data_IF_630863517884
#
_entry.id   IF_630863517884
#
_cell.length_a   1.000
_cell.length_b   1.000
_cell.length_c   1.000
_cell.angle_alpha   90.00
_cell.angle_beta   90.00
_cell.angle_gamma   90.00
#
_symmetry.space_group_name_H-M   'P 1'
#
loop_
_entity.id
_entity.type
_entity.pdbx_description
1 polymer ?
#
# COMPACT_ATOMS: atom_id res chain seq x y z
N UNK A 1 -0.52 22.75 5.00
CA UNK A 1 0.03 21.85 3.85
C UNK A 1 -0.26 20.79 4.01
N UNK A 2 -0.46 19.96 2.91
CA UNK A 2 -1.04 18.60 2.87
C UNK A 2 -0.47 17.72 3.36
N UNK A 3 -0.20 17.13 4.21
CA UNK A 3 1.07 16.37 4.47
C UNK A 3 0.34 14.81 4.13
N UNK A 4 1.20 13.80 3.04
CA UNK A 4 0.90 13.23 2.47
C UNK A 4 2.34 11.84 2.42
N UNK A 5 1.99 10.87 2.59
CA UNK A 5 3.44 9.43 2.20
C UNK A 5 3.21 8.88 1.25
N UNK A 6 4.20 8.98 0.33
CA UNK A 6 4.07 8.07 -0.94
C UNK A 6 5.03 6.72 -0.57
N UNK A 7 4.37 5.51 -0.69
CA UNK A 7 5.25 4.03 -0.37
C UNK A 7 4.84 3.33 -1.68
N UNK A 8 6.63 3.28 -2.32
CA UNK A 8 6.46 1.95 -3.43
C UNK A 8 6.21 0.97 -3.03
N UNK A 9 6.53 -0.21 -4.06
CA UNK A 9 6.55 -1.62 -4.01
C UNK A 9 8.08 -2.12 -3.09
N UNK A 10 8.64 -1.78 -3.42
CA UNK A 10 10.21 -1.83 -2.67
C UNK A 10 9.86 -1.11 -1.38
N UNK A 11 9.02 -0.31 -0.86
CA UNK A 11 9.16 -0.20 0.86
C UNK A 11 9.76 0.97 1.06
N UNK A 12 9.98 1.71 -0.14
CA UNK A 12 10.51 3.20 0.28
C UNK A 12 9.28 4.16 0.61
N UNK A 13 9.45 4.59 1.39
CA UNK A 13 8.44 5.72 1.72
C UNK A 13 9.00 7.59 1.86
N UNK A 14 8.41 7.98 1.27
CA UNK A 14 8.68 9.31 1.11
C UNK A 14 7.78 10.59 1.52
N UNK A 15 7.66 11.50 1.91
CA UNK A 15 7.09 12.83 2.35
C UNK A 15 6.63 13.49 1.10
N UNK A 16 5.64 13.59 1.25
CA UNK A 16 4.82 14.85 -0.10
C UNK A 16 3.89 15.76 0.30
N UNK A 17 3.53 16.81 0.05
CA UNK A 17 3.43 17.93 0.31
C UNK A 17 1.99 18.40 -0.98
N UNK A 18 1.26 17.56 -0.90
CA UNK A 18 0.72 17.50 -2.34
C UNK A 18 -0.76 17.02 -1.96
N UNK A 19 -1.96 17.27 -2.54
CA UNK A 19 -3.52 17.90 -2.44
C UNK A 19 -3.77 15.94 -3.27
N UNK A 20 -4.79 15.64 -2.41
CA UNK A 20 -5.64 14.30 -2.79
C UNK A 20 -5.70 14.81 -4.67
N UNK A 21 -6.03 15.68 -5.21
CA UNK A 21 -6.11 16.13 -6.59
C UNK A 21 -4.99 15.72 -7.23
N UNK A 22 -4.29 15.70 -6.77
CA UNK A 22 -2.38 15.71 -7.55
C UNK A 22 -1.95 14.08 -7.28
N UNK A 23 -3.17 13.48 -6.80
CA UNK A 23 -2.83 12.27 -6.51
C UNK A 23 -2.13 11.24 -8.09
N UNK A 24 -2.79 11.42 -8.96
CA UNK A 24 -2.98 10.84 -10.40
C UNK A 24 -1.36 11.42 -10.75
N UNK A 25 -0.74 12.58 -10.59
CA UNK A 25 0.58 12.48 -11.21
C UNK A 25 1.38 12.09 -10.91
N UNK A 26 1.33 11.58 -9.07
CA UNK A 26 2.63 10.87 -8.51
C UNK A 26 2.09 9.16 -8.81
N UNK A 27 0.87 8.88 -9.19
CA UNK A 27 0.72 7.58 -8.99
C UNK A 27 0.33 7.11 -10.63
N UNK A 28 0.97 7.82 -11.56
CA UNK A 28 1.43 7.54 -12.94
C UNK A 28 -0.21 6.58 -13.41
N UNK A 29 -1.35 7.18 -12.84
CA UNK A 29 -2.13 6.54 -13.93
C UNK A 29 -4.01 7.57 -13.69
N UNK A 30 -4.52 7.48 -14.55
CA UNK A 30 -6.01 8.29 -14.78
C UNK A 30 -6.93 7.72 -13.86
N UNK A 31 -7.12 6.42 -13.81
CA UNK A 31 -8.30 5.87 -13.08
C UNK A 31 -7.64 5.75 -11.48
N UNK A 32 -7.74 6.36 -10.18
CA UNK A 32 -7.62 6.05 -8.71
C UNK A 32 -8.31 5.24 -8.54
N UNK A 33 -8.45 4.10 -7.56
CA UNK A 33 -9.23 3.87 -6.39
C UNK A 33 -8.52 4.18 -4.99
N UNK A 34 -9.62 3.98 -4.33
CA UNK A 34 -9.31 4.86 -3.14
C UNK A 34 -9.33 3.57 -1.93
N UNK A 35 -9.38 3.16 -1.07
CA UNK A 35 -8.79 2.41 0.29
C UNK A 35 -8.83 2.83 1.37
N UNK A 36 -9.63 2.81 2.58
CA UNK A 36 -9.33 2.97 3.66
C UNK A 36 -8.48 2.06 4.54
N UNK A 37 -7.41 2.10 5.23
CA UNK A 37 -6.66 1.48 5.08
C UNK A 37 -6.38 2.00 7.13
N UNK A 38 -7.18 0.45 8.21
CA UNK A 38 -6.73 0.83 9.56
C UNK A 38 -5.85 0.06 9.66
N UNK A 39 -4.97 0.69 10.21
CA UNK A 39 -3.60 0.39 11.15
C UNK A 39 -3.98 -0.41 12.44
N UNK A 40 -3.75 -1.51 13.02
CA UNK A 40 -4.54 -1.98 14.26
C UNK A 40 -3.66 -1.79 15.16
N UNK A 41 -2.29 -1.29 14.93
CA UNK A 41 -1.45 -0.79 16.46
C UNK A 41 -1.30 0.30 16.77
N UNK A 42 -2.01 1.53 16.12
CA UNK A 42 -2.00 2.58 16.06
C UNK A 42 -3.67 2.82 16.78
N UNK A 43 -4.51 2.03 15.77
CA UNK A 43 -5.77 2.14 15.88
C UNK A 43 -6.25 3.64 14.87
N UNK A 44 -5.68 3.94 14.27
CA UNK A 44 -5.55 5.09 13.26
C UNK A 44 -6.16 4.64 12.11
N UNK A 45 -7.21 5.85 11.42
CA UNK A 45 -7.54 4.96 9.93
C UNK A 45 -7.13 5.99 8.69
N UNK A 46 -5.82 5.54 8.39
CA UNK A 46 -5.52 6.33 7.30
C UNK A 46 -6.29 6.23 5.92
N UNK A 47 -6.58 6.80 4.64
CA UNK A 47 -6.93 6.55 3.46
C UNK A 47 -5.78 6.39 2.81
N UNK A 48 -5.48 4.75 1.86
CA UNK A 48 -4.49 4.91 0.91
C UNK A 48 -4.90 4.79 -0.34
N UNK A 49 -4.49 5.70 -1.34
CA UNK A 49 -5.04 6.23 -2.71
C UNK A 49 -3.82 5.41 -3.81
N UNK A 50 -4.58 4.45 -4.47
CA UNK A 50 -3.27 4.05 -5.62
C UNK A 50 -4.40 3.88 -6.95
N UNK A 51 -3.60 3.16 -8.18
CA UNK A 51 -3.82 3.55 -9.01
C UNK A 51 -4.16 2.09 -9.44
N UNK A 52 -5.36 2.35 -10.08
CA UNK A 52 -6.44 0.62 -10.38
C UNK A 52 -5.64 0.37 -12.07
N UNK A 53 -4.66 1.92 -12.10
CA UNK A 53 -3.74 1.41 -14.27
C UNK A 53 -2.55 0.83 -13.66
N UNK A 54 -1.99 0.88 -11.88
CA UNK A 54 -0.54 -0.22 -12.23
C UNK A 54 -0.49 -1.80 -12.16
N UNK A 55 -1.56 -2.24 -12.74
CA UNK A 55 -1.90 -3.65 -12.89
C UNK A 55 -1.82 -3.58 -14.72
N UNK A 56 -1.72 -2.73 -15.49
CA UNK A 56 -1.42 -2.44 -16.61
C UNK A 56 -0.04 -2.22 -17.04
N UNK A 57 0.61 -1.47 -15.85
CA UNK A 57 1.95 -0.85 -16.56
C UNK A 57 3.04 -2.19 -16.85
N UNK A 58 4.04 -2.12 -17.67
CA UNK A 58 5.00 -2.81 -18.24
C UNK A 58 5.67 -3.62 -16.98
N UNK A 59 5.88 -3.37 -15.98
CA UNK A 59 6.14 -4.38 -14.79
C UNK A 59 5.38 -3.89 -13.61
N UNK A 60 4.61 -4.78 -13.22
CA UNK A 60 3.48 -4.43 -12.05
C UNK A 60 4.00 -4.77 -10.77
N UNK A 61 4.84 -3.69 -9.93
CA UNK A 61 4.73 -4.76 -8.99
C UNK A 61 3.76 -5.02 -7.47
N UNK A 62 3.75 -5.57 -6.93
CA UNK A 62 2.78 -5.58 -5.41
C UNK A 62 3.88 -4.80 -4.86
N UNK A 63 2.63 -3.96 -3.92
CA UNK A 63 2.71 -3.16 -2.64
C UNK A 63 2.22 -4.07 -1.46
N UNK A 64 3.52 -4.61 -0.76
CA UNK A 64 3.15 -5.64 0.15
C UNK A 64 2.61 -4.77 1.44
N UNK A 65 2.83 -3.37 1.65
CA UNK A 65 2.34 -2.73 2.84
C UNK A 65 0.84 -2.66 2.55
N UNK A 66 0.51 -1.80 1.47
CA UNK A 66 -0.87 -1.96 1.46
C UNK A 66 -1.47 -3.09 0.36
N UNK A 67 -1.07 -3.89 0.26
CA UNK A 67 -1.71 -5.27 0.39
C UNK A 67 -1.72 -6.01 1.50
N UNK A 68 -1.00 -5.66 2.68
CA UNK A 68 -1.09 -6.02 4.00
C UNK A 68 -2.42 -5.54 4.70
N UNK A 69 -2.68 -4.02 4.90
CA UNK A 69 -3.48 -3.15 5.07
C UNK A 69 -5.10 -3.58 4.52
N UNK A 70 -5.11 -3.74 3.25
CA UNK A 70 -6.32 -4.17 2.91
C UNK A 70 -7.04 -5.75 3.70
N UNK A 71 -5.99 -6.55 3.67
CA UNK A 71 -6.55 -7.67 4.49
C UNK A 71 -7.01 -7.47 5.46
N UNK A 72 -6.26 -6.92 6.48
CA UNK A 72 -6.63 -6.35 7.60
C UNK A 72 -7.85 -5.68 8.23
N UNK A 73 -7.89 -4.94 6.57
CA UNK A 73 -9.26 -3.84 7.16
C UNK A 73 -10.47 -4.84 6.51
N UNK A 74 -10.00 -5.97 5.47
CA UNK A 74 -11.29 -6.80 5.20
C UNK A 74 -11.81 -8.13 6.58
N UNK A 75 -10.81 -8.62 6.55
CA UNK A 75 -10.74 -9.89 7.96
C UNK A 75 -10.82 -9.78 9.45
N UNK A 76 -9.58 -8.36 9.77
CA UNK A 76 -9.30 -8.03 10.90
C UNK A 76 -8.19 -8.83 11.35
N UNK A 77 -7.77 -9.45 9.93
CA UNK A 77 -6.41 -10.48 10.21
C UNK A 77 -4.99 -9.90 9.50
N UNK A 78 -4.39 -9.60 10.32
CA UNK A 78 -2.76 -9.06 10.22
C UNK A 78 -2.03 -10.24 9.84
N UNK A 79 -2.37 -10.86 9.64
CA UNK A 79 -1.45 -12.32 9.70
C UNK A 79 -1.45 -13.12 7.84
N UNK A 80 -0.20 -11.67 7.66
CA UNK A 80 0.68 -11.40 6.54
C UNK A 80 -0.18 -11.93 5.37
N UNK A 81 0.57 -11.43 4.18
CA UNK A 81 0.17 -11.20 3.09
C UNK A 81 -0.39 -13.20 2.07
N UNK A 82 -1.55 -13.20 2.31
CA UNK A 82 -2.20 -14.74 1.89
C UNK A 82 -2.70 -14.84 0.50
N UNK A 83 -3.47 -13.59 0.35
CA UNK A 83 -4.59 -13.72 -1.14
C UNK A 83 -3.51 -12.62 -2.46
N UNK A 84 -3.27 -13.47 -3.27
CA UNK A 84 -2.43 -12.75 -4.25
C UNK A 84 -3.62 -11.83 -5.05
N UNK A 85 -4.98 -12.48 -4.96
CA UNK A 85 -5.53 -11.75 -6.41
C UNK A 85 -6.38 -10.55 -5.56
N UNK A 86 -6.39 -10.30 -4.47
CA UNK A 86 -6.69 -9.07 -4.10
C UNK A 86 -5.18 -7.65 -3.44
N UNK A 87 -3.93 -8.10 -3.75
CA UNK A 87 -2.63 -7.42 -3.98
C UNK A 87 -3.19 -6.30 -4.50
N UNK A 88 -2.50 -4.84 -4.08
CA UNK A 88 -2.13 -3.87 -4.58
C UNK A 88 -1.25 -3.66 -5.02
N UNK A 89 -1.20 -3.14 -6.60
CA UNK A 89 -0.04 -3.32 -7.12
C UNK A 89 0.38 -1.46 -7.46
N UNK A 90 1.62 -1.19 -7.37
CA UNK A 90 2.49 -0.10 -7.91
C UNK A 90 2.83 0.58 -6.37
N UNK A 91 2.94 1.95 -6.43
CA UNK A 91 3.08 3.14 -5.50
C UNK A 91 1.55 3.05 -5.04
N UNK A 92 1.45 3.79 -3.83
CA UNK A 92 0.34 3.95 -2.74
C UNK A 92 0.78 5.65 -1.75
N UNK A 93 -0.12 6.71 -2.51
CA UNK A 93 0.02 7.36 -1.45
C UNK A 93 -0.78 7.31 -0.29
N UNK A 94 -0.48 7.54 0.80
CA UNK A 94 -1.31 7.73 2.39
C UNK A 94 -1.16 9.10 2.61
N UNK A 95 -2.59 9.49 2.36
CA UNK A 95 -3.25 10.20 3.58
C UNK A 95 -4.21 10.56 4.57
N UNK A 96 -4.39 11.65 5.11
CA UNK A 96 -5.47 11.24 6.40
C UNK A 96 -7.01 11.30 6.13
N UNK A 97 -7.60 10.93 7.19
CA UNK A 97 -9.30 10.74 6.94
C UNK A 97 -9.53 12.21 5.86
N UNK A 98 -10.20 11.04 4.88
CA UNK A 98 -11.20 12.56 4.03
C UNK A 98 -10.07 13.40 3.30
N UNK A 99 -8.56 13.28 3.40
CA UNK A 99 -8.29 13.52 2.85
C UNK A 99 -7.11 14.83 3.46
N UNK A 100 -7.29 14.63 4.96
CA UNK A 100 -7.04 15.92 5.71
C UNK A 100 -5.00 15.34 5.42
N UNK A 101 -4.26 16.30 6.20
CA UNK A 101 -2.87 15.65 6.45
C UNK A 101 -2.60 14.73 7.97
N UNK A 102 -1.68 14.01 7.11
CA UNK A 102 -0.85 12.96 7.83
C UNK A 102 -0.47 13.68 9.12
N UNK A 103 -0.80 13.11 10.15
CA UNK A 103 -0.13 13.67 11.48
C UNK A 103 0.96 12.92 11.72
N UNK A 104 2.23 13.21 13.00
CA UNK A 104 3.16 12.43 13.49
C UNK A 104 2.87 11.05 13.53
N UNK A 105 1.69 11.02 14.11
CA UNK A 105 1.22 9.32 14.73
C UNK A 105 0.72 8.10 13.59
N UNK A 106 0.12 9.24 12.54
CA UNK A 106 -0.07 8.35 10.92
C UNK A 106 1.20 7.99 10.52
N UNK A 107 2.49 8.74 10.40
CA UNK A 107 3.42 8.12 10.16
C UNK A 107 4.23 7.40 10.21
N UNK A 108 4.24 7.84 11.90
CA UNK A 108 4.90 6.74 12.49
C UNK A 108 4.33 4.91 13.03
N UNK A 109 2.69 5.23 12.32
CA UNK A 109 2.36 3.91 12.19
C UNK A 109 2.35 3.51 11.13
N UNK A 110 2.72 4.30 9.86
CA UNK A 110 2.77 3.86 8.36
C UNK A 110 4.24 3.05 8.59
N UNK A 111 5.10 3.84 8.94
CA UNK A 111 6.68 3.37 9.12
C UNK A 111 6.61 2.22 10.24
N UNK A 112 6.20 1.97 10.96
CA UNK A 112 5.86 0.64 11.58
C UNK A 112 5.14 -0.53 10.88
N UNK A 113 4.51 -0.24 10.29
CA UNK A 113 3.70 -0.89 8.96
C UNK A 113 4.95 -1.38 8.07
N UNK A 114 5.80 -0.72 7.31
CA UNK A 114 6.67 -1.00 6.85
C UNK A 114 7.71 -1.99 7.51
N UNK A 115 8.39 -1.39 8.38
CA UNK A 115 9.16 -2.28 9.48
C UNK A 115 8.31 -4.10 9.77
N UNK A 116 7.09 -3.94 10.19
CA UNK A 116 6.46 -5.22 10.21
C UNK A 116 6.48 -6.04 8.71
N UNK A 117 6.15 -5.71 7.50
CA UNK A 117 6.28 -6.45 6.62
C UNK A 117 8.24 -6.50 5.91
N UNK A 118 8.70 -5.78 6.52
CA UNK A 118 10.06 -6.15 6.34
C UNK A 118 10.87 -7.31 7.18
N UNK A 119 10.31 -7.39 8.49
CA UNK A 119 10.49 -8.55 8.98
C UNK A 119 10.13 -9.82 8.83
N UNK A 120 8.39 -9.63 8.34
CA UNK A 120 7.93 -10.69 7.72
C UNK A 120 8.98 -11.46 6.66
N UNK A 121 9.31 -10.28 5.63
CA UNK A 121 9.97 -10.69 4.53
C UNK A 121 11.35 -11.03 4.98
N UNK A 122 12.09 -11.01 5.61
CA UNK A 122 13.01 -11.52 6.26
C UNK A 122 13.27 -12.97 7.01
N UNK A 123 12.03 -12.89 8.20
CA UNK A 123 11.51 -13.98 8.52
C UNK A 123 11.03 -15.36 7.49
N UNK A 124 10.06 -14.78 6.38
CA UNK A 124 9.59 -15.56 5.56
C UNK A 124 9.72 -15.56 3.98
N UNK A 125 11.19 -15.51 3.93
CA UNK A 125 11.33 -15.42 2.43
C UNK A 125 10.52 -16.29 1.22
N UNK A 126 10.51 -17.67 1.67
CA UNK A 126 9.78 -18.26 0.90
C UNK A 126 8.32 -18.05 0.75
N UNK A 127 8.02 -17.33 1.62
CA UNK A 127 6.34 -17.64 1.07
C UNK A 127 6.39 -16.19 0.87
N UNK A 128 6.64 -14.93 1.62
CA UNK A 128 6.83 -13.90 0.29
C UNK A 128 7.29 -14.18 -0.76
N UNK A 129 7.87 -14.92 -1.67
CA UNK A 129 8.20 -15.11 -2.75
C UNK A 129 7.34 -15.68 -3.81
N UNK A 130 6.58 -16.90 -2.86
CA UNK A 130 5.04 -17.61 -3.63
C UNK A 130 4.43 -16.85 -3.60
N UNK A 131 3.99 -15.89 -2.47
CA UNK A 131 2.57 -14.35 -2.88
C UNK A 131 3.16 -13.36 -3.99
N UNK A 132 4.39 -13.37 -3.87
CA UNK A 132 4.48 -12.13 -5.00
C UNK A 132 4.62 -12.49 -6.57
N UNK A 133 5.22 -14.12 -6.74
CA UNK A 133 5.14 -14.58 -8.07
C UNK A 133 4.13 -14.82 -8.48
N UNK A 134 2.72 -15.09 -7.34
CA UNK A 134 1.53 -15.78 -7.93
C UNK A 134 0.45 -14.35 -8.37
N UNK A 135 0.98 -13.12 -7.44
CA UNK A 135 0.46 -12.14 -7.70
C UNK A 135 1.30 -11.69 -9.67
N UNK A 136 2.15 -11.52 -9.58
CA UNK A 136 2.65 -11.33 -11.00
C UNK A 136 1.89 -12.00 -12.27
N UNK A 137 2.08 -13.37 -11.84
CA UNK A 137 1.36 -14.49 -12.88
C UNK A 137 -0.52 -13.88 -12.70
N UNK A 138 -0.74 -13.74 -11.94
CA UNK A 138 -1.62 -13.46 -12.11
C UNK A 138 -2.52 -11.80 -12.74
N UNK A 139 -0.89 -11.11 -12.55
CA UNK A 139 -1.33 -10.06 -13.53
C UNK A 139 -1.16 -10.14 -15.48
N UNK A 140 0.07 -11.25 -15.61
CA UNK A 140 0.07 -11.24 -16.83
C UNK A 140 -0.61 -12.71 -17.73
N UNK A 141 -2.01 -13.01 -16.44
CA UNK A 141 -2.90 -13.96 -17.07
C UNK A 141 -4.01 -13.39 -17.97
N UNK A 142 -4.07 -12.88 -18.47
CA UNK A 142 -5.37 -11.85 -19.28
C UNK A 142 -4.81 -11.14 -20.78
#
# INVERSE_FOLDING_TARGET
MARSMLVTPDLQAKELDIELSEAADVLGGSAQDRLHVVFVESGLTVAAVYSSDARKAENPEPNPLASMGRKEQETGDSAFISDPTRAILGPVLFVGDEGADLTDEDIESIHNGIRAVENYKADNAKDYQLWHDAVINLTKGI
#
